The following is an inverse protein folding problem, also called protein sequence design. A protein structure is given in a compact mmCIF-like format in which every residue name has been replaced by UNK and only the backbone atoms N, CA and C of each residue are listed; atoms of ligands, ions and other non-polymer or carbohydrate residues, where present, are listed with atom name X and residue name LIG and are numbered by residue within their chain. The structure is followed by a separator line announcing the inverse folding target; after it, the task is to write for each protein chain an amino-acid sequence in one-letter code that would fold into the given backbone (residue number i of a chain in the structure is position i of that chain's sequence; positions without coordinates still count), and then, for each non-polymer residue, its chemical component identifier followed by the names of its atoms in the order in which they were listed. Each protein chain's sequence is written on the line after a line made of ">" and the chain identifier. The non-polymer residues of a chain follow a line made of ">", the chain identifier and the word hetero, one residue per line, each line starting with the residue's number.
data_IF_681690622084
#
_entry.id   IF_681690622084
#
_cell.length_a   1.000
_cell.length_b   1.000
_cell.length_c   1.000
_cell.angle_alpha   90.00
_cell.angle_beta   90.00
_cell.angle_gamma   90.00
#
_symmetry.space_group_name_H-M   'P 1'
#
loop_
_entity.id
_entity.type
_entity.pdbx_description
1 polymer ?
#
# COMPACT_ATOMS: atom_id res chain seq x y z
N UNK A 1 -18.83 0.47 -0.82
CA UNK A 1 -17.89 1.07 -0.10
C UNK A 1 -16.93 0.87 -0.25
N UNK A 2 -15.55 1.80 -0.82
CA UNK A 2 -14.18 1.37 -1.42
C UNK A 2 -13.17 1.73 0.13
N UNK A 3 -12.95 0.40 0.59
CA UNK A 3 -11.51 0.74 1.79
C UNK A 3 -10.58 0.51 1.09
N UNK A 4 -9.79 1.47 1.57
CA UNK A 4 -8.25 1.74 1.53
C UNK A 4 -7.25 0.94 2.32
N UNK A 5 -6.51 0.20 2.37
CA UNK A 5 -5.14 0.15 2.92
C UNK A 5 -3.64 -0.08 3.28
N UNK A 6 -3.05 0.50 3.76
CA UNK A 6 -1.67 0.94 3.67
C UNK A 6 -0.77 0.73 4.37
N UNK A 7 0.45 0.00 3.74
CA UNK A 7 1.14 -1.45 4.51
C UNK A 7 2.53 -0.49 3.91
N UNK A 8 3.39 -0.63 4.57
CA UNK A 8 4.90 -0.67 4.43
C UNK A 8 6.00 -1.49 4.66
N UNK A 9 6.46 -1.36 3.45
CA UNK A 9 7.35 -2.81 3.20
C UNK A 9 8.62 -2.70 2.65
N UNK A 10 9.64 -3.47 2.92
CA UNK A 10 10.99 -3.50 2.45
C UNK A 10 11.35 -4.55 1.44
N UNK A 11 11.70 -3.77 0.18
CA UNK A 11 12.34 -5.33 -0.67
C UNK A 11 13.33 -4.80 -1.39
N UNK A 12 14.23 -5.66 -1.34
CA UNK A 12 15.71 -5.29 -2.08
C UNK A 12 16.14 -3.89 -1.18
N UNK A 13 16.25 -3.64 0.06
CA UNK A 13 16.71 -2.38 1.07
C UNK A 13 16.41 -1.22 0.51
N UNK A 14 14.93 -1.13 -0.36
CA UNK A 14 14.24 -0.14 -0.53
C UNK A 14 13.19 -0.08 -0.07
N UNK A 15 12.57 0.82 0.46
CA UNK A 15 11.00 1.08 1.26
C UNK A 15 9.97 1.43 0.17
N UNK A 16 8.99 0.84 0.41
CA UNK A 16 7.96 0.62 -0.68
C UNK A 16 6.77 1.10 0.46
N UNK A 17 5.48 1.84 -0.55
CA UNK A 17 4.59 1.76 0.15
C UNK A 17 3.69 1.08 -0.81
N UNK A 18 2.99 0.45 -0.12
CA UNK A 18 1.67 -0.39 -0.81
C UNK A 18 0.61 -0.08 -1.09
N UNK A 19 -0.80 0.14 -1.22
CA UNK A 19 -1.83 0.71 -1.26
C UNK A 19 -3.05 -0.56 -1.61
N UNK A 20 -3.55 -1.11 -1.16
CA UNK A 20 -4.55 -2.23 -1.42
C UNK A 20 -5.50 -1.38 -1.14
N UNK A 21 -6.69 -1.62 -2.60
CA UNK A 21 -8.14 -1.06 -2.75
C UNK A 21 -9.10 -1.98 -2.72
N UNK A 22 -9.83 -2.28 -1.45
CA UNK A 22 -11.01 -3.12 -1.79
C UNK A 22 -12.34 -2.35 -2.08
N UNK A 23 -13.23 -3.21 -2.27
CA UNK A 23 -14.77 -2.94 -2.50
C UNK A 23 -15.60 -3.83 -1.46
N UNK A 24 -16.41 -3.23 -0.52
CA UNK A 24 -17.70 -3.99 0.09
C UNK A 24 -18.56 -3.68 -1.28
N UNK A 25 -19.30 -4.94 -1.80
CA UNK A 25 -20.36 -5.73 -2.27
C UNK A 25 -20.73 -6.87 -1.90
N UNK A 26 -22.27 -6.73 -2.20
CA UNK A 26 -23.03 -7.87 -1.44
C UNK A 26 -22.46 -8.46 -0.72
N UNK A 27 -22.40 -7.43 0.71
CA UNK A 27 -22.05 -8.01 2.14
C UNK A 27 -20.41 -8.73 2.41
N UNK A 28 -19.82 -8.82 1.46
CA UNK A 28 -17.89 -9.37 1.11
C UNK A 28 -17.62 -8.48 0.81
N UNK A 29 -15.95 -8.80 0.95
CA UNK A 29 -15.02 -7.87 0.66
C UNK A 29 -14.75 -8.41 -0.08
N UNK A 30 -14.49 -7.90 -1.20
CA UNK A 30 -14.38 -8.10 -3.10
C UNK A 30 -12.31 -7.20 -2.86
N UNK A 31 -11.56 -8.05 -3.26
CA UNK A 31 -10.45 -7.26 -3.33
C UNK A 31 -10.15 -6.92 -4.90
N UNK A 32 -9.87 -5.88 -5.23
CA UNK A 32 -9.71 -5.07 -6.78
C UNK A 32 -8.05 -4.85 -7.45
N UNK A 33 -7.31 -4.28 -6.27
CA UNK A 33 -6.27 -3.96 -6.90
C UNK A 33 -5.02 -3.71 -6.12
N UNK A 34 -3.66 -4.15 -5.93
CA UNK A 34 -2.74 -3.58 -5.27
C UNK A 34 -1.69 -2.49 -5.93
N UNK A 35 -1.18 -1.64 -5.81
CA UNK A 35 -0.84 -0.84 -6.56
C UNK A 35 0.39 -0.66 -5.22
N UNK A 36 1.63 -0.99 -6.33
CA UNK A 36 3.24 -0.38 -4.90
C UNK A 36 3.66 1.34 -5.65
N UNK A 37 3.85 2.11 -4.93
CA UNK A 37 4.47 3.62 -4.98
C UNK A 37 6.16 3.06 -4.50
N UNK A 38 7.05 3.51 -5.39
CA UNK A 38 7.98 3.55 -5.50
C UNK A 38 8.68 4.31 -5.07
N UNK A 39 10.06 4.01 -3.59
CA UNK A 39 10.69 4.93 -3.08
C UNK A 39 9.68 6.08 -1.87
N UNK A 40 8.98 5.83 -1.04
CA UNK A 40 9.07 6.98 0.07
C UNK A 40 10.84 7.28 0.69
N UNK A 41 11.20 8.15 -0.47
CA UNK A 41 12.80 9.02 0.13
C UNK A 41 12.71 8.69 1.85
N UNK A 42 13.78 7.43 2.05
CA UNK A 42 13.89 7.37 3.46
C UNK A 42 13.94 8.81 4.25
N UNK A 43 12.94 8.89 5.20
CA UNK A 43 12.70 10.26 6.12
C UNK A 43 13.76 10.09 6.72
N UNK A 44 14.77 9.05 6.61
CA UNK A 44 15.85 9.34 7.70
C UNK A 44 17.36 9.27 7.06
N UNK A 45 17.55 10.06 5.21
CA UNK A 45 18.44 10.43 5.05
C UNK A 45 18.52 11.88 5.69
N UNK A 46 19.38 12.11 6.76
CA UNK A 46 19.71 13.08 6.95
C UNK A 46 18.59 13.76 8.53
N UNK A 47 18.93 13.39 9.49
CA UNK A 47 18.94 14.70 10.93
C UNK A 47 20.02 15.79 10.27
#
# INVERSE_FOLDING_TARGET
>A
MVVKEFEIGNMDSKLYLYMAVFVWKDNKVKYLARKSFKCIPSFNARR
#
